data_IF_246729621622
#
_entry.id   IF_246729621622
#
_cell.length_a   1.000
_cell.length_b   1.000
_cell.length_c   1.000
_cell.angle_alpha   90.00
_cell.angle_beta   90.00
_cell.angle_gamma   90.00
#
_symmetry.space_group_name_H-M   'P 1'
#
loop_
_entity.id
_entity.type
_entity.pdbx_description
1 polymer ?
#
# COMPACT_ATOMS: atom_id res chain seq x y z
N UNK A 1 -14.30 -24.64 -9.26
CA UNK A 1 -13.08 -23.71 -9.08
C UNK A 1 -14.07 -22.39 -8.34
N UNK A 2 -13.03 -21.57 -7.39
CA UNK A 2 -14.11 -20.46 -6.70
C UNK A 2 -12.86 -19.12 -7.36
N UNK A 3 -13.68 -18.19 -8.02
CA UNK A 3 -12.99 -16.93 -8.32
C UNK A 3 -13.05 -16.34 -8.02
N UNK A 4 -12.25 -14.88 -7.47
CA UNK A 4 -11.99 -14.41 -6.50
C UNK A 4 -11.56 -12.78 -7.17
N UNK A 5 -11.66 -12.45 -8.42
CA UNK A 5 -11.24 -11.58 -9.14
C UNK A 5 -12.50 -10.91 -8.78
N UNK A 6 -12.19 -9.17 -9.01
CA UNK A 6 -12.97 -8.29 -8.72
C UNK A 6 -12.79 -7.22 -9.72
N UNK A 7 -13.59 -6.29 -10.17
CA UNK A 7 -13.68 -5.34 -11.15
C UNK A 7 -12.94 -4.32 -10.80
N UNK A 8 -12.54 -3.29 -9.64
CA UNK A 8 -12.07 -2.48 -9.26
C UNK A 8 -11.06 -2.38 -8.07
N UNK A 9 -10.29 -1.73 -7.85
CA UNK A 9 -9.22 -1.63 -7.18
C UNK A 9 -9.80 -1.25 -5.87
N UNK A 10 -10.74 -0.18 -5.94
CA UNK A 10 -11.51 0.55 -4.80
C UNK A 10 -12.46 -0.51 -3.88
N UNK A 11 -12.95 -1.68 -5.15
CA UNK A 11 -13.88 -2.22 -3.77
C UNK A 11 -12.82 -3.02 -2.92
N UNK A 12 -12.02 -3.89 -4.05
CA UNK A 12 -11.16 -4.71 -3.06
C UNK A 12 -10.43 -4.13 -1.76
N UNK A 13 -9.86 -2.62 -2.02
CA UNK A 13 -9.55 -1.52 -0.86
C UNK A 13 -10.40 -1.02 -0.02
N UNK A 14 -11.49 -0.81 -0.24
CA UNK A 14 -12.73 -0.51 0.73
C UNK A 14 -12.70 -0.59 1.87
N UNK A 15 -12.26 -2.72 2.20
CA UNK A 15 -11.96 -2.86 3.37
C UNK A 15 -11.07 -2.63 4.55
N UNK A 16 -10.05 -2.25 3.80
CA UNK A 16 -8.81 -1.72 4.60
C UNK A 16 -9.41 -0.27 5.53
N UNK A 17 -8.66 -0.39 6.73
CA UNK A 17 -9.35 0.47 7.52
C UNK A 17 -7.87 1.50 8.18
N UNK A 18 -8.44 2.80 8.57
CA UNK A 18 -7.11 3.58 9.12
C UNK A 18 -7.10 2.35 10.64
N UNK A 19 -5.03 2.70 10.88
CA UNK A 19 -4.52 1.75 11.60
C UNK A 19 -4.04 0.22 11.22
N UNK A 20 -4.52 0.11 9.57
CA UNK A 20 -3.95 -1.31 9.21
C UNK A 20 -2.68 -1.41 9.26
N UNK A 21 -2.30 -2.62 9.41
CA UNK A 21 -1.07 -3.23 9.34
C UNK A 21 -1.18 -3.92 7.91
N UNK A 22 0.34 -3.40 7.20
CA UNK A 22 -0.35 -4.11 5.32
C UNK A 22 1.44 -4.46 5.13
N UNK A 23 1.58 -5.62 4.73
CA UNK A 23 2.60 -5.98 4.69
C UNK A 23 2.71 -6.31 2.49
N UNK A 24 4.28 -5.19 2.24
CA UNK A 24 4.09 -4.71 1.05
C UNK A 24 5.68 -5.57 0.41
N UNK A 25 5.40 -6.23 -0.32
CA UNK A 25 6.60 -7.36 -1.26
C UNK A 25 7.02 -6.45 -1.96
N UNK A 26 8.45 -7.02 -2.11
CA UNK A 26 9.60 -5.96 -3.24
C UNK A 26 10.47 -5.72 -2.48
N UNK A 27 11.51 -5.43 -3.47
CA UNK A 27 12.99 -5.45 -3.42
C UNK A 27 13.41 -4.25 -4.21
N UNK A 28 13.47 -3.07 -3.05
CA UNK A 28 13.62 -1.90 -4.25
C UNK A 28 11.88 -1.25 -4.96
N UNK A 29 12.32 -1.71 -6.16
CA UNK A 29 11.20 -1.13 -6.83
C UNK A 29 10.60 -2.56 -7.81
N UNK A 30 11.45 -3.61 -7.53
CA UNK A 30 10.81 -4.55 -8.17
C UNK A 30 10.00 -5.29 -7.46
N UNK A 31 9.01 -5.68 -8.41
CA UNK A 31 7.82 -6.77 -7.47
C UNK A 31 6.71 -5.93 -6.48
N UNK A 32 7.28 -4.50 -6.56
CA UNK A 32 6.22 -3.65 -5.50
C UNK A 32 4.53 -3.62 -6.22
N UNK A 33 3.82 -3.48 -5.52
CA UNK A 33 2.45 -4.12 -5.93
C UNK A 33 1.88 -1.95 -6.22
N UNK A 34 2.59 -1.09 -6.98
CA UNK A 34 2.26 0.11 -7.44
C UNK A 34 0.96 0.60 -7.46
N UNK A 35 -0.41 -0.36 -7.94
CA UNK A 35 -1.41 0.26 -8.56
C UNK A 35 -1.76 0.18 -7.19
N UNK A 36 -1.90 -1.06 -6.33
CA UNK A 36 -2.19 -0.92 -5.12
C UNK A 36 -2.01 -0.17 -3.89
N UNK A 37 -0.93 -0.11 -4.02
CA UNK A 37 0.05 1.50 -3.63
C UNK A 37 -1.61 2.47 -3.62
N UNK A 38 -1.06 2.73 -4.92
CA UNK A 38 -1.82 4.03 -5.29
C UNK A 38 -3.17 4.11 -5.24
N UNK A 39 -3.77 2.86 -5.01
CA UNK A 39 -5.53 2.79 -4.07
C UNK A 39 -5.48 3.14 -2.91
N UNK A 40 -4.23 2.70 -2.22
CA UNK A 40 -4.51 3.11 -0.91
C UNK A 40 -4.49 4.65 -0.73
N UNK A 41 -3.80 5.54 -1.52
CA UNK A 41 -3.94 6.66 -1.26
C UNK A 41 -4.38 7.55 -1.58
N UNK A 42 -5.55 6.82 -2.96
CA UNK A 42 -6.53 7.33 -3.23
C UNK A 42 -7.76 7.10 -1.71
N UNK A 43 -8.04 5.73 -1.24
CA UNK A 43 -8.65 5.80 -0.42
C UNK A 43 -8.66 6.51 0.79
N UNK A 44 -7.42 6.61 1.00
CA UNK A 44 -7.63 8.03 1.92
C UNK A 44 -6.74 7.80 3.30
N UNK A 45 -6.84 6.22 3.46
CA UNK A 45 -6.54 6.03 5.02
C UNK A 45 -5.42 6.21 5.25
N UNK A 46 -5.39 6.35 6.63
CA UNK A 46 -4.59 6.67 7.43
C UNK A 46 -3.75 5.85 8.52
N UNK A 47 -2.41 6.31 9.23
CA UNK A 47 -2.08 5.64 10.31
C UNK A 47 -1.26 3.92 10.49
N UNK A 48 -1.17 3.77 8.73
CA UNK A 48 -0.54 2.39 8.67
C UNK A 48 0.42 2.29 9.25
N UNK A 49 0.55 1.21 9.73
CA UNK A 49 2.16 0.46 9.79
C UNK A 49 2.21 -0.38 8.28
N UNK A 50 3.44 0.09 7.67
CA UNK A 50 3.68 -1.04 6.56
C UNK A 50 5.22 -2.01 7.23
N UNK A 51 5.19 -2.84 6.82
CA UNK A 51 6.28 -3.87 6.82
C UNK A 51 7.16 -4.04 5.19
N UNK A 52 7.85 -3.82 5.13
CA UNK A 52 8.59 -4.19 3.92
C UNK A 52 10.27 -3.94 3.59
N UNK A 53 10.78 -4.67 3.09
CA UNK A 53 12.55 -4.83 2.80
C UNK A 53 12.71 -3.42 2.85
N UNK A 54 12.24 -2.38 2.17
CA UNK A 54 12.28 -1.37 1.94
C UNK A 54 11.65 -0.10 2.33
N UNK A 55 11.68 1.05 2.42
CA UNK A 55 10.87 2.31 2.47
C UNK A 55 10.77 3.35 1.18
N UNK A 56 11.34 2.55 -0.20
CA UNK A 56 11.18 3.02 -1.27
C UNK A 56 12.00 4.28 -1.51
N UNK A 57 11.99 4.82 -3.02
CA UNK A 57 12.64 5.69 -3.45
C UNK A 57 12.02 6.78 -4.36
N UNK A 58 12.63 8.01 -4.40
CA UNK A 58 11.45 9.17 -5.21
C UNK A 58 9.74 9.10 -5.13
N UNK A 59 9.17 9.23 -6.37
CA UNK A 59 7.54 9.83 -6.21
C UNK A 59 7.28 8.79 -6.47
N UNK A 60 7.06 7.57 -6.30
CA UNK A 60 5.86 6.53 -6.58
C UNK A 60 6.12 5.13 -5.20
N UNK A 61 4.88 4.55 -5.68
CA UNK A 61 5.16 3.54 -4.53
C UNK A 61 5.58 3.85 -3.00
N UNK A 62 5.89 2.81 -2.41
CA UNK A 62 5.70 3.66 -0.85
C UNK A 62 6.20 4.64 -0.95
N UNK A 63 7.26 5.30 -1.30
CA UNK A 63 7.94 6.32 -1.09
C UNK A 63 6.94 7.52 -1.05
N UNK A 64 5.72 7.49 -2.62
CA UNK A 64 4.52 7.90 -2.54
C UNK A 64 3.26 7.72 -1.17
N UNK A 65 3.61 7.01 -1.01
CA UNK A 65 2.39 6.58 0.13
C UNK A 65 3.23 7.21 1.73
N UNK A 66 4.49 7.34 1.69
CA UNK A 66 5.09 8.19 2.83
C UNK A 66 4.57 9.27 2.59
N UNK A 67 5.04 9.93 1.50
CA UNK A 67 4.58 11.30 0.79
C UNK A 67 3.34 11.99 1.14
N UNK A 68 2.10 10.78 0.86
CA UNK A 68 1.00 11.22 1.16
C UNK A 68 0.67 11.34 2.83
N UNK A 69 1.47 11.20 3.72
CA UNK A 69 1.47 11.11 4.90
C UNK A 69 0.39 10.22 5.69
N UNK A 70 0.20 8.95 4.91
CA UNK A 70 -1.19 7.87 5.82
C UNK A 70 0.02 6.87 6.43
N UNK A 71 1.55 6.99 6.47
CA UNK A 71 1.98 5.54 7.43
C UNK A 71 2.39 6.04 8.30
N UNK A 72 2.32 5.76 9.90
CA UNK A 72 2.68 6.02 11.11
C UNK A 72 4.04 5.80 11.64
N UNK A 73 4.39 4.68 10.68
CA UNK A 73 5.15 2.87 10.95
C UNK A 73 5.55 2.46 9.57
N UNK A 74 7.40 2.33 9.86
CA UNK A 74 7.44 1.29 8.69
C UNK A 74 8.55 0.19 9.65
N UNK A 75 8.51 -0.76 9.08
CA UNK A 75 9.12 -2.02 9.74
C UNK A 75 10.48 -2.97 8.68
N UNK A 76 11.64 -2.45 8.59
CA UNK A 76 11.95 -2.33 7.77
C UNK A 76 13.18 -4.32 7.98
#
# INVERSE_FOLDING_TARGET
MIDKSKSSLSEVLSQIKDGATILIGGFGTAGQPAELIDGLIELGVKGLTIVSNNAGNGDYGLAKLLKAGSVKKVIC
#
